data_IF_515096475404
#
_entry.id   IF_515096475404
#
_cell.length_a   1.000
_cell.length_b   1.000
_cell.length_c   1.000
_cell.angle_alpha   90.00
_cell.angle_beta   90.00
_cell.angle_gamma   90.00
#
_symmetry.space_group_name_H-M   'P 1'
#
loop_
_entity.id
_entity.type
_entity.pdbx_description
1 polymer ?
#
# COMPACT_ATOMS: atom_id res chain seq x y z
N UNK A 1 29.38 -3.37 -3.77
CA UNK A 1 28.38 -2.92 -4.24
C UNK A 1 26.96 -2.66 -3.92
N UNK A 2 26.58 -1.05 -3.87
CA UNK A 2 25.36 -1.04 -2.92
C UNK A 2 24.14 -1.90 -3.26
N UNK A 3 23.94 -2.62 -3.09
CA UNK A 3 22.91 -3.30 -3.02
C UNK A 3 21.71 -2.78 -3.63
N UNK A 4 21.43 -2.94 -5.13
CA UNK A 4 20.66 -1.96 -6.18
C UNK A 4 19.27 -2.09 -5.61
N UNK A 5 18.97 -2.00 -4.47
CA UNK A 5 17.52 -2.52 -3.50
C UNK A 5 16.66 -1.30 -3.74
N UNK A 6 15.29 -1.41 -4.38
CA UNK A 6 14.58 0.14 -4.42
C UNK A 6 13.41 -0.70 -3.53
N UNK A 7 12.36 0.27 -3.33
CA UNK A 7 11.36 0.25 -2.35
C UNK A 7 9.93 -0.88 -3.28
N UNK A 8 9.48 -1.38 -2.70
CA UNK A 8 8.37 -1.95 -3.40
C UNK A 8 6.76 -1.50 -2.96
N UNK A 9 6.33 -1.35 -3.64
CA UNK A 9 5.06 -0.56 -3.77
C UNK A 9 4.37 -1.45 -4.03
N UNK A 10 3.40 -2.65 -3.34
CA UNK A 10 2.60 -3.25 -3.37
C UNK A 10 1.30 -2.85 -3.21
N UNK A 11 0.64 -2.59 -4.53
CA UNK A 11 -0.75 -2.77 -4.92
C UNK A 11 -1.96 -3.48 -4.91
N UNK A 12 -2.77 -3.85 -4.05
CA UNK A 12 -3.58 -4.49 -3.27
C UNK A 12 -5.13 -4.35 -4.10
N UNK A 13 -5.56 -5.02 -5.16
CA UNK A 13 -7.17 -4.96 -5.58
C UNK A 13 -7.48 -5.84 -4.71
N UNK A 14 -8.98 -5.45 -4.90
CA UNK A 14 -10.08 -5.96 -4.13
C UNK A 14 -11.11 -5.81 -2.95
N UNK A 15 -12.26 -4.59 -3.33
CA UNK A 15 -13.38 -4.88 -2.15
C UNK A 15 -14.72 -4.49 -3.36
N UNK A 16 -15.75 -4.91 -3.88
CA UNK A 16 -16.63 -4.53 -4.79
C UNK A 16 -17.92 -3.58 -3.40
N UNK A 17 -17.80 -4.33 -2.41
CA UNK A 17 -18.64 -4.08 -1.32
C UNK A 17 -18.45 -3.36 -0.31
N UNK A 18 -19.52 -1.97 0.27
CA UNK A 18 -19.00 -2.04 1.61
C UNK A 18 -18.19 -2.87 2.84
N UNK A 19 -18.48 -4.33 2.86
CA UNK A 19 -18.16 -5.28 3.36
C UNK A 19 -17.07 -6.06 3.49
N UNK A 20 -16.74 -6.20 1.58
CA UNK A 20 -15.19 -6.73 1.74
C UNK A 20 -14.89 -5.36 1.70
N UNK A 21 -14.56 -4.32 1.64
CA UNK A 21 -13.63 -2.99 1.77
C UNK A 21 -13.33 -2.72 3.30
N UNK A 22 -14.80 -3.51 4.31
CA UNK A 22 -14.07 -4.12 5.69
C UNK A 22 -13.56 -4.50 6.04
N UNK A 23 -13.57 -5.57 5.16
CA UNK A 23 -13.04 -7.13 5.41
C UNK A 23 -11.51 -6.79 5.37
N UNK A 24 -11.23 -6.12 4.29
CA UNK A 24 -9.94 -5.95 3.75
C UNK A 24 -9.57 -4.71 4.10
N UNK A 25 -9.89 -3.63 4.85
CA UNK A 25 -9.34 -2.39 5.60
C UNK A 25 -9.12 -3.08 7.12
N UNK A 26 -10.17 -4.30 7.58
CA UNK A 26 -9.37 -5.44 8.65
C UNK A 26 -8.41 -6.23 8.64
N UNK A 27 -8.00 -6.59 7.31
CA UNK A 27 -6.79 -7.27 6.94
C UNK A 27 -5.88 -6.59 6.85
N UNK A 28 -4.54 -6.73 7.59
CA UNK A 28 -3.69 -6.24 8.26
C UNK A 28 -2.50 -5.98 6.87
N UNK A 29 -2.59 -6.87 6.29
CA UNK A 29 -1.57 -7.15 4.96
C UNK A 29 -2.46 -7.41 2.97
N UNK A 30 -3.46 -6.99 3.88
CA UNK A 30 -4.10 -6.80 2.38
C UNK A 30 -4.08 -7.83 1.37
N UNK A 31 -4.57 -9.26 1.72
CA UNK A 31 -4.62 -9.94 1.23
C UNK A 31 -2.91 -11.36 0.71
N UNK A 32 -2.09 -10.86 1.93
CA UNK A 32 -0.22 -11.79 1.77
C UNK A 32 -1.04 -12.79 2.80
N UNK A 33 -1.75 -12.51 3.57
CA UNK A 33 -2.94 -13.71 4.82
C UNK A 33 -3.77 -13.16 5.15
N UNK A 34 -4.75 -13.98 5.54
CA UNK A 34 -5.72 -13.56 6.30
C UNK A 34 -5.19 -13.69 7.85
N UNK A 35 -5.00 -12.11 8.42
CA UNK A 35 -4.59 -12.48 9.75
C UNK A 35 -5.24 -11.47 10.76
N UNK A 36 -5.02 -11.52 12.24
CA UNK A 36 -6.25 -10.87 13.04
C UNK A 36 -5.51 -9.39 13.13
N UNK A 37 -6.21 -8.52 13.10
CA UNK A 37 -6.35 -6.49 13.48
C UNK A 37 -6.27 -6.94 14.84
N UNK A 38 -6.44 -7.50 15.55
CA UNK A 38 -7.12 -7.44 16.99
C UNK A 38 -6.54 -8.79 17.92
N UNK A 39 -6.01 -8.05 19.06
CA UNK A 39 -5.69 -8.11 20.22
C UNK A 39 -6.39 -8.95 21.18
N UNK A 40 -7.14 -9.84 21.49
CA UNK A 40 -8.12 -9.92 22.32
C UNK A 40 -7.64 -10.57 23.41
N UNK A 41 -6.87 -10.67 24.40
CA UNK A 41 -6.00 -11.13 25.68
C UNK A 41 -6.07 -9.28 26.14
N UNK A 42 -7.25 -9.63 26.37
CA UNK A 42 -6.81 -8.03 27.18
C UNK A 42 -7.51 -8.79 28.99
N UNK A 43 -7.14 -7.61 29.80
CA UNK A 43 -7.19 -8.30 31.39
C UNK A 43 -8.68 -8.17 31.92
N UNK A 44 -9.45 -7.81 30.84
CA UNK A 44 -10.94 -7.09 31.16
C UNK A 44 -11.26 -7.83 30.08
N UNK A 45 -12.23 -9.27 29.78
CA UNK A 45 -12.99 -9.78 29.33
C UNK A 45 -14.42 -8.77 29.00
N UNK A 46 -14.82 -7.60 28.85
CA UNK A 46 -15.62 -6.20 28.70
C UNK A 46 -14.79 -5.86 28.06
N UNK A 47 -13.95 -5.03 27.88
CA UNK A 47 -13.10 -4.24 27.29
C UNK A 47 -13.23 -4.29 25.80
N UNK A 48 -13.23 -3.60 25.13
CA UNK A 48 -12.72 -3.30 23.44
C UNK A 48 -11.24 -4.52 23.33
N UNK A 49 -11.26 -4.76 22.11
CA UNK A 49 -9.85 -5.36 22.06
C UNK A 49 -8.85 -4.38 21.40
N UNK A 50 -7.76 -4.77 21.23
CA UNK A 50 -6.92 -4.08 20.90
C UNK A 50 -6.56 -4.18 19.29
N UNK A 51 -5.85 -2.83 19.32
CA UNK A 51 -5.75 -2.99 17.71
C UNK A 51 -4.45 -3.62 17.61
N UNK A 52 -3.83 -4.65 16.65
CA UNK A 52 -2.32 -5.44 16.99
C UNK A 52 -2.14 -6.13 15.36
N UNK A 53 -1.00 -5.66 15.17
CA UNK A 53 -0.92 -6.16 13.25
C UNK A 53 0.18 -6.65 13.27
N UNK A 54 -0.10 -8.24 12.60
CA UNK A 54 1.09 -9.34 12.98
C UNK A 54 1.38 -9.51 11.50
N UNK A 55 2.78 -9.19 11.43
CA UNK A 55 3.89 -9.10 9.99
C UNK A 55 3.41 -10.41 9.33
N UNK A 56 2.96 -10.37 7.81
CA UNK A 56 2.69 -11.42 7.69
C UNK A 56 3.71 -12.63 7.18
N UNK A 57 3.75 -13.79 6.52
CA UNK A 57 5.32 -14.90 6.46
C UNK A 57 5.38 -14.02 5.24
N UNK A 58 4.93 -13.38 4.10
CA UNK A 58 5.48 -12.57 2.98
C UNK A 58 6.49 -11.50 3.47
N UNK A 59 5.62 -11.17 4.46
CA UNK A 59 6.34 -9.82 4.85
C UNK A 59 7.51 -9.62 5.90
N UNK A 60 7.60 -10.81 6.31
CA UNK A 60 8.68 -11.64 7.40
C UNK A 60 9.48 -12.61 6.35
N UNK A 61 9.08 -12.84 5.59
CA UNK A 61 10.05 -13.61 4.09
C UNK A 61 11.14 -12.80 3.60
N UNK A 62 10.29 -11.49 3.43
CA UNK A 62 11.00 -10.71 2.67
C UNK A 62 12.18 -9.73 3.63
N UNK A 63 12.03 -9.98 5.06
CA UNK A 63 12.86 -9.43 6.14
C UNK A 63 14.58 -10.61 5.91
N UNK A 64 13.81 -11.81 5.51
CA UNK A 64 15.09 -12.79 5.35
C UNK A 64 16.05 -12.48 4.15
N UNK A 65 15.24 -11.46 2.90
CA UNK A 65 16.20 -10.64 2.45
C UNK A 65 16.29 -9.08 2.34
N UNK A 66 16.11 -8.98 3.47
CA UNK A 66 17.08 -7.82 4.06
C UNK A 66 16.07 -6.53 4.18
N UNK A 67 14.96 -6.72 3.15
CA UNK A 67 13.84 -5.51 3.26
C UNK A 67 13.16 -5.25 4.65
N UNK A 68 12.56 -3.81 5.10
CA UNK A 68 11.59 -4.01 6.32
C UNK A 68 10.91 -3.52 5.86
N UNK A 69 10.16 -4.11 6.53
CA UNK A 69 8.39 -3.75 6.50
C UNK A 69 8.43 -2.18 7.68
N UNK A 70 7.26 -1.16 6.57
CA UNK A 70 7.44 0.19 7.02
C UNK A 70 5.91 0.65 7.93
N UNK A 71 5.06 -0.73 8.15
CA UNK A 71 3.80 -0.47 9.61
C UNK A 71 4.24 -0.27 10.73
N UNK A 72 3.65 1.17 11.54
CA UNK A 72 3.52 1.29 12.43
C UNK A 72 2.22 1.36 13.16
N UNK A 73 1.97 1.22 14.29
CA UNK A 73 0.88 1.48 15.30
C UNK A 73 -0.27 1.27 14.59
N UNK A 74 -0.51 1.56 13.37
CA UNK A 74 -2.07 1.25 12.50
C UNK A 74 -2.00 2.67 11.88
N UNK A 75 -0.84 3.59 11.77
CA UNK A 75 -0.51 4.80 11.12
C UNK A 75 0.30 4.30 9.57
N UNK A 76 -0.69 5.10 8.66
CA UNK A 76 -0.67 5.31 7.35
C UNK A 76 0.71 5.95 6.63
N UNK A 77 1.82 5.23 6.08
CA UNK A 77 2.87 6.42 5.47
C UNK A 77 2.43 7.50 4.75
N UNK A 78 1.11 8.09 4.61
CA UNK A 78 0.97 9.23 4.43
C UNK A 78 0.44 9.73 5.56
N UNK A 79 0.23 9.47 6.73
CA UNK A 79 -0.46 10.06 7.87
C UNK A 79 0.81 11.09 8.65
N UNK A 80 0.52 12.44 8.46
CA UNK A 80 1.47 13.74 8.87
C UNK A 80 2.44 12.51 10.32
N UNK A 81 1.86 12.13 11.20
CA UNK A 81 2.59 11.70 12.41
C UNK A 81 3.15 10.42 12.45
N UNK A 82 3.44 9.54 11.08
CA UNK A 82 4.28 8.57 10.59
C UNK A 82 5.45 8.80 11.04
N UNK A 83 6.06 7.73 11.50
CA UNK A 83 7.58 7.39 11.77
C UNK A 83 8.39 5.96 11.99
N UNK A 84 9.73 5.69 10.85
CA UNK A 84 9.91 4.63 11.17
C UNK A 84 10.28 4.01 12.42
N UNK A 85 10.24 2.53 12.66
CA UNK A 85 10.67 1.83 13.90
C UNK A 85 12.18 2.47 14.04
N UNK A 86 12.25 2.27 16.08
CA UNK A 86 13.36 2.71 16.59
C UNK A 86 14.49 2.32 15.91
N UNK A 87 15.81 2.98 15.72
CA UNK A 87 17.02 2.02 15.83
C UNK A 87 17.33 0.46 16.81
N UNK A 88 18.17 -0.26 16.02
CA UNK A 88 18.58 -1.48 17.34
C UNK A 88 19.04 -1.08 18.28
N UNK A 89 19.67 0.28 18.52
CA UNK A 89 20.03 1.22 19.84
C UNK A 89 18.78 1.86 20.67
N UNK A 90 17.85 1.49 19.81
CA UNK A 90 16.42 2.20 20.38
C UNK A 90 16.42 3.56 20.30
N UNK A 91 17.30 4.49 19.53
CA UNK A 91 17.37 5.59 18.58
C UNK A 91 15.95 5.73 17.92
N UNK A 92 15.49 7.16 17.93
CA UNK A 92 14.48 7.80 16.53
C UNK A 92 15.35 7.79 15.74
N UNK A 93 14.80 7.32 14.34
CA UNK A 93 15.19 7.11 13.08
C UNK A 93 14.47 8.01 12.63
N UNK A 94 14.73 8.62 10.94
CA UNK A 94 14.06 9.42 10.49
C UNK A 94 14.22 8.66 8.92
N UNK A 95 13.33 9.21 8.46
CA UNK A 95 12.80 8.58 6.46
C UNK A 95 13.13 7.16 7.03
N UNK A 96 13.07 6.53 5.97
CA UNK A 96 12.97 4.72 5.50
C UNK A 96 14.01 4.28 4.49
N UNK A 97 14.27 2.83 4.99
CA UNK A 97 15.40 3.19 4.01
C UNK A 97 15.06 2.33 2.60
N UNK A 98 15.83 2.12 1.47
CA UNK A 98 15.45 1.81 0.34
C UNK A 98 15.20 0.81 -0.16
N UNK A 99 15.15 -0.53 0.84
CA UNK A 99 14.83 -1.86 1.03
C UNK A 99 13.64 -1.56 2.11
N UNK A 100 12.54 -1.23 1.78
CA UNK A 100 11.64 -1.05 2.24
C UNK A 100 10.23 -1.86 0.91
N UNK A 101 9.00 -2.54 2.02
CA UNK A 101 7.79 -2.65 1.13
C UNK A 101 7.08 -2.27 1.77
N UNK A 102 6.16 -1.25 0.79
CA UNK A 102 5.10 -0.06 1.29
C UNK A 102 4.08 -1.07 0.34
N UNK A 103 2.78 -1.03 1.66
CA UNK A 103 0.82 -0.94 1.16
C UNK A 103 0.72 0.32 0.65
N UNK A 104 0.43 0.03 -0.58
CA UNK A 104 -0.98 1.02 -0.78
C UNK A 104 -2.06 0.91 -0.21
N UNK A 105 -2.89 1.16 0.61
CA UNK A 105 -4.07 0.98 1.63
C UNK A 105 -5.19 1.94 1.14
N UNK A 106 -5.15 1.99 -0.38
CA UNK A 106 -6.39 2.65 -0.90
C UNK A 106 -7.68 2.76 -0.54
N UNK A 107 -8.09 1.76 0.02
CA UNK A 107 -9.36 1.28 -0.25
C UNK A 107 -9.39 1.98 1.61
N UNK A 108 -8.54 2.20 2.63
CA UNK A 108 -9.09 2.43 3.85
C UNK A 108 -10.18 3.70 4.18
N UNK A 109 -10.13 4.50 3.61
CA UNK A 109 -10.77 5.69 3.52
C UNK A 109 -12.25 5.56 2.88
N UNK A 110 -12.29 4.39 2.20
CA UNK A 110 -13.62 4.44 1.49
C UNK A 110 -14.21 3.58 2.40
N UNK A 111 -13.79 2.84 3.18
CA UNK A 111 -14.40 1.60 4.60
C UNK A 111 -15.02 2.11 5.23
N UNK A 112 -16.08 1.60 6.21
CA UNK A 112 -16.91 1.81 7.01
C UNK A 112 -16.39 2.14 8.56
N UNK A 113 -15.32 1.21 8.45
CA UNK A 113 -14.47 0.84 9.73
C UNK A 113 -13.21 1.94 9.74
N UNK A 114 -12.38 2.47 8.96
CA UNK A 114 -11.09 3.23 9.12
C UNK A 114 -11.61 4.91 7.92
N UNK A 115 -12.90 4.85 7.56
CA UNK A 115 -13.59 6.01 6.33
C UNK A 115 -15.11 6.54 6.53
N UNK A 116 -15.26 6.74 5.49
CA UNK A 116 -16.27 7.17 5.20
C UNK A 116 -17.46 6.34 4.34
N UNK A 117 -16.99 5.14 4.74
CA UNK A 117 -18.16 4.19 3.59
C UNK A 117 -18.27 4.34 2.08
N UNK A 118 -17.75 5.35 1.43
CA UNK A 118 -17.94 5.34 0.38
C UNK A 118 -16.60 4.87 -0.56
N UNK A 119 -16.92 4.60 -1.68
CA UNK A 119 -15.88 4.12 -2.75
C UNK A 119 -15.37 5.09 -3.58
N UNK A 120 -14.44 5.37 -3.85
CA UNK A 120 -13.56 6.27 -4.62
C UNK A 120 -13.27 5.88 -5.99
N UNK A 121 -13.33 6.82 -7.23
CA UNK A 121 -13.27 6.24 -8.26
C UNK A 121 -11.54 6.04 -8.41
N UNK A 122 -11.23 5.21 -10.05
CA UNK A 122 -9.95 5.25 -10.10
C UNK A 122 -8.87 6.38 -10.32
N UNK A 123 -9.76 7.39 -10.53
CA UNK A 123 -8.37 8.51 -10.78
C UNK A 123 -7.96 8.49 -9.24
N UNK A 124 -9.30 9.07 -7.90
CA UNK A 124 -8.60 9.34 -6.90
C UNK A 124 -7.67 8.09 -6.62
N UNK A 125 -7.73 7.13 -6.81
CA UNK A 125 -6.34 6.25 -6.43
C UNK A 125 -5.71 6.09 -6.90
N UNK A 126 -5.21 6.02 -8.62
CA UNK A 126 -4.16 6.50 -8.92
C UNK A 126 -3.31 8.01 -8.76
N UNK A 127 -3.91 8.97 -8.30
CA UNK A 127 -3.49 10.71 -7.82
C UNK A 127 -2.94 10.27 -6.32
N UNK A 128 -3.64 9.12 -5.27
CA UNK A 128 -3.24 8.64 -5.12
C UNK A 128 -1.87 7.77 -4.27
N UNK A 129 -2.05 6.71 -5.27
CA UNK A 129 -0.44 6.41 -6.33
C UNK A 129 0.63 7.51 -6.04
N UNK A 130 0.09 8.74 -6.82
CA UNK A 130 1.40 9.44 -7.31
C UNK A 130 1.90 10.60 -6.17
N UNK A 131 0.68 10.41 -4.89
CA UNK A 131 1.75 11.17 -3.86
C UNK A 131 2.60 10.01 -2.82
N UNK A 132 2.03 8.62 -3.04
CA UNK A 132 2.53 7.71 -1.91
C UNK A 132 3.89 7.37 -2.98
N UNK A 133 4.29 7.14 -3.76
CA UNK A 133 5.63 7.53 -4.63
C UNK A 133 6.85 8.52 -4.24
N UNK A 134 6.14 9.85 -4.00
CA UNK A 134 6.44 10.72 -3.83
C UNK A 134 7.08 11.13 -2.60
N UNK A 135 6.13 10.46 -1.35
CA UNK A 135 6.45 10.42 -0.11
C UNK A 135 7.85 9.79 -0.04
N UNK A 136 7.33 8.05 -0.34
CA UNK A 136 8.28 6.80 -0.42
C UNK A 136 9.66 7.55 -0.96
N UNK A 137 10.01 8.56 -1.44
CA UNK A 137 10.80 9.22 -2.21
C UNK A 137 12.00 10.03 -1.34
N UNK A 138 11.01 10.81 -0.80
CA UNK A 138 11.38 11.92 0.30
C UNK A 138 11.77 11.35 1.55
N UNK A 139 10.97 10.22 2.14
CA UNK A 139 11.73 9.36 3.32
C UNK A 139 12.87 8.78 2.90
N UNK A 140 13.19 7.59 1.88
CA UNK A 140 14.30 7.42 1.43
C UNK A 140 15.25 7.98 1.30
N UNK A 141 15.37 9.36 0.57
CA UNK A 141 16.20 10.14 0.92
C UNK A 141 16.21 11.39 2.09
N UNK A 142 15.55 11.16 3.22
CA UNK A 142 16.09 11.60 4.31
C UNK A 142 16.74 10.60 5.22
N UNK A 143 16.42 9.15 5.08
CA UNK A 143 17.27 8.19 6.08
C UNK A 143 18.57 8.09 4.64
N UNK A 144 18.67 7.98 3.65
CA UNK A 144 20.11 8.29 2.93
C UNK A 144 20.90 9.22 3.28
N UNK A 145 20.17 10.45 3.45
CA UNK A 145 21.18 11.73 3.76
C UNK A 145 21.61 12.18 3.14
N UNK A 146 22.51 13.20 3.44
CA UNK A 146 22.65 14.37 2.08
C UNK A 146 23.39 14.44 1.04
N UNK A 147 24.07 12.30 0.58
CA UNK A 147 24.92 12.08 -0.30
C UNK A 147 23.77 11.63 -1.82
N UNK A 148 22.48 11.26 -1.25
CA UNK A 148 21.50 10.41 -1.54
C UNK A 148 21.21 11.38 -2.65
N UNK A 149 20.89 11.66 -4.21
CA UNK A 149 20.30 12.13 -5.05
C UNK A 149 18.81 11.73 -5.60
N UNK A 150 17.71 12.61 -5.07
CA UNK A 150 16.22 11.87 -5.15
C UNK A 150 16.12 11.69 -6.64
N UNK A 151 16.98 11.94 -7.58
CA UNK A 151 16.88 12.01 -9.16
C UNK A 151 17.50 10.27 -9.57
N UNK A 152 17.86 9.51 -8.83
CA UNK A 152 18.73 8.70 -8.57
C UNK A 152 17.29 7.51 -8.08
N UNK A 153 16.70 7.93 -7.12
CA UNK A 153 15.58 7.09 -6.28
C UNK A 153 14.50 6.04 -7.83
N UNK A 154 14.30 5.10 -7.61
CA UNK A 154 13.40 4.41 -8.49
C UNK A 154 12.58 3.32 -7.43
N UNK A 155 11.60 2.82 -7.53
CA UNK A 155 10.61 2.09 -6.78
C UNK A 155 10.05 1.01 -8.20
N UNK A 156 9.39 -0.30 -6.93
CA UNK A 156 9.16 -0.96 -8.10
C UNK A 156 7.38 -1.46 -7.51
N UNK A 157 6.68 -1.69 -8.42
CA UNK A 157 5.04 -1.31 -8.45
C UNK A 157 4.58 -2.83 -8.33
N UNK A 158 4.26 -4.04 -7.86
CA UNK A 158 4.17 -4.98 -7.82
C UNK A 158 1.93 -4.60 -7.13
N UNK A 159 1.44 -4.99 -8.23
CA UNK A 159 -0.09 -4.97 -8.54
C UNK A 159 -0.78 -6.14 -8.26
N UNK A 160 -2.05 -6.11 -8.02
CA UNK A 160 -2.54 -7.54 -7.67
C UNK A 160 -4.10 -7.08 -7.95
N UNK A 161 -5.03 -7.75 -8.70
CA UNK A 161 -6.39 -7.70 -9.23
C UNK A 161 -6.92 -6.50 -9.21
N UNK A 162 -7.69 -5.88 -8.90
CA UNK A 162 -8.24 -3.73 -9.45
C UNK A 162 -6.98 -3.17 -9.28
N UNK A 163 -5.88 -3.42 -7.81
CA UNK A 163 -4.33 -2.82 -8.11
C UNK A 163 -3.85 -2.25 -9.62
N UNK A 164 -3.79 -3.64 -10.63
CA UNK A 164 -3.32 -2.96 -11.38
C UNK A 164 -3.61 -2.14 -12.67
N UNK A 165 -5.25 -1.80 -12.42
CA UNK A 165 -5.90 -1.19 -13.05
C UNK A 165 -5.50 0.13 -12.29
N UNK A 166 -5.76 0.65 -11.10
CA UNK A 166 -5.26 1.57 -10.60
C UNK A 166 -3.40 2.23 -11.36
N UNK A 167 -2.40 1.03 -10.97
CA UNK A 167 -1.07 1.09 -11.54
C UNK A 167 -1.02 1.20 -13.08
N UNK A 168 -2.00 1.53 -14.23
CA UNK A 168 -2.24 1.31 -15.43
C UNK A 168 -2.87 2.66 -15.68
N UNK A 169 -4.06 3.21 -14.46
CA UNK A 169 -4.44 4.56 -14.93
C UNK A 169 -3.44 5.21 -14.67
N UNK A 170 -2.57 5.36 -13.04
CA UNK A 170 -1.79 6.38 -13.29
C UNK A 170 -0.41 6.51 -14.13
N UNK A 171 0.02 5.52 -14.52
CA UNK A 171 1.20 5.17 -15.89
C UNK A 171 0.72 5.60 -17.40
N UNK A 172 -0.62 5.46 -17.40
CA UNK A 172 -1.07 5.67 -18.36
C UNK A 172 -1.68 6.96 -18.89
N UNK A 173 -1.73 7.72 -18.06
CA UNK A 173 -2.58 9.03 -18.26
C UNK A 173 -2.28 9.88 -17.23
N UNK A 174 -1.50 10.78 -18.14
CA UNK A 174 -0.56 11.76 -17.51
C UNK A 174 -1.77 12.92 -16.29
N UNK A 175 -2.78 12.65 -16.42
CA UNK A 175 -3.44 13.65 -15.82
C UNK A 175 -3.61 13.52 -14.65
N UNK A 176 -3.48 12.19 -14.03
CA UNK A 176 -3.79 11.07 -13.26
C UNK A 176 -2.60 10.65 -12.12
N UNK A 177 -1.27 11.87 -12.21
CA UNK A 177 -0.21 11.61 -11.20
C UNK A 177 1.04 12.56 -11.79
N UNK A 178 1.72 12.55 -11.11
CA UNK A 178 2.74 13.33 -11.27
C UNK A 178 3.94 12.99 -12.28
N UNK A 179 4.28 13.76 -13.19
CA UNK A 179 5.35 13.28 -13.57
C UNK A 179 7.22 12.75 -13.32
N UNK A 180 7.32 13.31 -11.90
CA UNK A 180 8.42 12.68 -11.33
C UNK A 180 7.86 11.87 -10.33
N UNK A 181 6.44 11.43 -10.23
CA UNK A 181 6.05 10.03 -9.71
C UNK A 181 6.50 8.81 -10.73
N UNK A 182 6.16 8.93 -12.23
CA UNK A 182 6.01 8.14 -13.01
C UNK A 182 7.26 7.85 -13.37
N UNK A 183 8.21 8.85 -13.00
CA UNK A 183 9.93 8.65 -13.57
C UNK A 183 10.94 7.92 -12.37
N UNK A 184 10.22 7.64 -11.15
CA UNK A 184 10.64 6.97 -10.31
C UNK A 184 10.17 5.55 -10.38
N UNK A 185 9.43 4.83 -11.85
CA UNK A 185 8.65 4.11 -11.28
C UNK A 185 9.81 2.87 -12.24
N UNK A 186 10.82 2.19 -12.15
CA UNK A 186 11.34 1.57 -12.75
C UNK A 186 10.62 -0.13 -13.16
N UNK A 187 10.11 -1.27 -12.79
CA UNK A 187 9.07 -1.93 -12.61
C UNK A 187 8.22 -1.85 -12.07
N UNK A 188 7.18 -2.80 -13.15
CA UNK A 188 5.95 -3.05 -13.14
C UNK A 188 6.17 -4.41 -12.79
N UNK A 189 4.93 -5.21 -11.92
CA UNK A 189 4.65 -6.52 -12.02
C UNK A 189 3.04 -6.57 -11.56
N UNK A 190 2.39 -7.09 -12.80
CA UNK A 190 0.92 -7.32 -12.17
C UNK A 190 0.18 -8.84 -12.28
N UNK A 191 -0.43 -9.21 -11.63
CA UNK A 191 -0.61 -10.31 -11.18
C UNK A 191 -2.31 -10.98 -11.12
N UNK A 192 -3.49 -11.53 -11.90
CA UNK A 192 -4.81 -11.18 -11.34
C UNK A 192 -5.31 -10.31 -11.76
N UNK A 193 -4.76 -9.44 -12.42
CA UNK A 193 -5.36 -7.93 -12.83
C UNK A 193 -6.30 -8.16 -14.06
N UNK A 194 -8.00 -7.83 -14.08
CA UNK A 194 -8.58 -7.91 -15.01
C UNK A 194 -8.46 -6.82 -15.86
N UNK A 195 -7.02 -6.54 -16.60
CA UNK A 195 -6.87 -5.12 -17.43
C UNK A 195 -7.58 -5.01 -18.34
N UNK A 196 -8.58 -6.23 -18.89
CA UNK A 196 -9.98 -5.56 -19.89
C UNK A 196 -11.11 -5.71 -19.04
N UNK A 197 -11.54 -5.80 -17.93
CA UNK A 197 -12.67 -5.97 -17.10
C UNK A 197 -12.96 -7.36 -16.79
N UNK A 198 -14.05 -7.78 -15.75
CA UNK A 198 -14.32 -8.97 -15.60
C UNK A 198 -15.52 -9.40 -16.30
N UNK A 199 -15.57 -10.65 -17.40
CA UNK A 199 -16.51 -10.82 -17.49
C UNK A 199 -17.74 -11.73 -16.34
N UNK A 200 -18.73 -11.55 -16.25
CA UNK A 200 -19.28 -11.80 -14.95
C UNK A 200 -20.53 -12.66 -16.19
N UNK A 201 -20.24 -14.01 -16.11
CA UNK A 201 -21.13 -15.16 -17.13
C UNK A 201 -20.97 -15.03 -18.72
N UNK A 202 -19.67 -14.58 -19.04
CA UNK A 202 -19.77 -14.38 -20.65
C UNK A 202 -20.00 -12.99 -21.13
N UNK A 203 -20.62 -12.39 -20.25
CA UNK A 203 -20.52 -10.84 -20.92
C UNK A 203 -19.76 -10.06 -20.13
N UNK A 204 -19.34 -9.17 -21.01
CA UNK A 204 -18.44 -7.82 -20.81
C UNK A 204 -19.35 -6.73 -20.21
N UNK A 205 -19.84 -7.14 -19.00
CA UNK A 205 -20.79 -6.12 -18.08
C UNK A 205 -20.65 -4.40 -18.36
N UNK A 206 -20.90 -3.54 -18.87
CA UNK A 206 -20.61 -2.23 -19.17
C UNK A 206 -21.03 -1.82 -17.88
N UNK A 207 -20.15 -0.34 -17.64
CA UNK A 207 -20.41 0.24 -16.35
C UNK A 207 -21.93 0.57 -15.89
N UNK A 208 -22.67 0.89 -16.73
CA UNK A 208 -24.38 1.39 -16.73
C UNK A 208 -25.14 -0.06 -16.11
N UNK A 209 -24.56 -1.48 -16.37
CA UNK A 209 -25.42 -2.42 -15.64
C UNK A 209 -24.94 -3.00 -14.13
N UNK A 210 -24.24 -2.37 -13.42
CA UNK A 210 -23.69 -3.11 -12.25
C UNK A 210 -24.46 -2.01 -10.98
N UNK A 211 -25.65 -1.31 -11.30
CA UNK A 211 -26.48 -1.05 -10.25
C UNK A 211 -27.66 -1.70 -10.43
N UNK A 212 -28.71 -2.21 -9.07
CA UNK A 212 -29.63 -2.00 -9.08
C UNK A 212 -29.59 -1.97 -7.37
#
# INVERSE_FOLDING_TARGET
>A
MPDNRHPIIYVRGYAMTSSERDETAADPFCGFNAGSTVYRATVDKKAAAQKFVFESPVVRLISDFGYQNCYQNGLDILDEDWKPPPGDDGADADGMPAASIVVYRYYDSGSGLLGDGQARDIRFYAQGLSRLILRVRDLVAQREGPGYRQEEFRCYLVAHSMGGLVVRAFLQNPALGDDAARDCVDKVFTYATPHNGIDAAGINVPSWLSVA
#
